data_IF_650516758502
#
_entry.id   IF_650516758502
#
_cell.length_a   1.000
_cell.length_b   1.000
_cell.length_c   1.000
_cell.angle_alpha   90.00
_cell.angle_beta   90.00
_cell.angle_gamma   90.00
#
_symmetry.space_group_name_H-M   'P 1'
#
loop_
_entity.id
_entity.type
_entity.pdbx_description
1 polymer ?
#
# COMPACT_ATOMS: atom_id res chain seq x y z
N UNK A 1 6.20 62.89 -3.29
CA UNK A 1 5.96 62.28 -1.86
C UNK A 1 5.31 60.93 -2.78
N UNK A 2 5.77 59.97 -2.96
CA UNK A 2 5.32 58.79 -2.78
C UNK A 2 4.18 58.02 -3.74
N UNK A 3 4.13 57.38 -4.70
CA UNK A 3 2.91 56.22 -4.77
C UNK A 3 4.36 55.39 -5.25
N UNK A 4 4.04 54.41 -4.40
CA UNK A 4 4.85 52.79 -4.67
C UNK A 4 3.70 51.97 -4.73
N UNK A 5 3.33 51.53 -6.26
CA UNK A 5 2.60 50.92 -6.86
C UNK A 5 3.03 48.82 -6.40
N UNK A 6 2.77 48.95 -5.26
CA UNK A 6 2.86 46.94 -4.79
C UNK A 6 2.12 46.27 -6.29
N UNK A 7 2.78 45.92 -7.09
CA UNK A 7 2.25 45.13 -8.05
C UNK A 7 2.05 43.84 -7.18
N UNK A 8 1.17 42.79 -6.94
CA UNK A 8 1.05 41.25 -6.70
C UNK A 8 1.89 40.36 -7.41
N UNK A 9 2.74 40.34 -7.47
CA UNK A 9 2.85 38.93 -8.51
C UNK A 9 2.74 37.92 -8.03
N UNK A 10 1.22 37.55 -8.22
CA UNK A 10 0.20 36.05 -7.94
C UNK A 10 1.07 35.31 -9.45
N UNK A 11 2.33 35.02 -9.86
CA UNK A 11 2.14 33.88 -10.57
C UNK A 11 1.69 32.71 -10.26
N UNK A 12 0.56 32.74 -10.21
CA UNK A 12 -0.39 31.42 -9.95
C UNK A 12 -0.27 30.77 -11.67
N UNK A 13 0.25 30.32 -12.08
CA UNK A 13 0.47 29.66 -13.32
C UNK A 13 -0.48 28.58 -12.59
N UNK A 14 -1.99 28.62 -14.29
CA UNK A 14 -2.37 28.07 -14.43
C UNK A 14 -2.59 26.67 -14.33
N UNK A 15 -3.09 26.12 -13.30
CA UNK A 15 -3.49 24.36 -13.18
C UNK A 15 -3.96 23.90 -14.58
N UNK A 16 -4.34 24.43 -15.24
CA UNK A 16 -5.24 24.31 -16.61
C UNK A 16 -4.20 23.30 -17.70
N UNK A 17 -2.89 23.00 -17.47
CA UNK A 17 -2.30 22.08 -18.34
C UNK A 17 -1.90 20.61 -17.42
N UNK A 18 -2.62 20.17 -16.64
CA UNK A 18 -2.94 18.97 -16.47
C UNK A 18 -3.69 18.49 -17.18
N UNK A 19 -3.57 17.50 -18.17
CA UNK A 19 -3.79 16.48 -18.98
C UNK A 19 -4.20 15.17 -17.82
N UNK A 20 -5.64 15.42 -17.78
CA UNK A 20 -6.43 14.51 -17.37
C UNK A 20 -6.68 13.53 -18.39
N UNK A 21 -5.88 12.24 -18.68
CA UNK A 21 -6.58 11.55 -19.19
C UNK A 21 -7.67 11.24 -19.37
N UNK A 22 -8.47 10.99 -20.16
CA UNK A 22 -10.19 11.03 -20.49
C UNK A 22 -10.52 9.33 -20.07
N UNK A 23 -11.30 8.83 -19.69
CA UNK A 23 -12.34 7.62 -19.13
C UNK A 23 -11.41 6.83 -17.70
N UNK A 24 -12.47 6.71 -17.08
CA UNK A 24 -12.82 6.48 -15.64
C UNK A 24 -11.49 5.68 -14.79
N UNK A 25 -10.64 5.74 -14.94
CA UNK A 25 -9.19 5.04 -14.28
C UNK A 25 -8.82 5.59 -12.95
N UNK A 26 -8.75 5.08 -12.10
CA UNK A 26 -8.43 5.52 -11.14
C UNK A 26 -6.73 6.11 -10.77
N UNK A 27 -7.04 7.45 -10.59
CA UNK A 27 -5.71 8.42 -10.18
C UNK A 27 -4.62 7.62 -9.65
N UNK A 28 -3.44 7.58 -9.95
CA UNK A 28 -2.17 7.19 -9.40
C UNK A 28 -2.29 7.79 -7.91
N UNK A 29 -2.53 8.73 -7.42
CA UNK A 29 -3.23 9.14 -6.46
C UNK A 29 -3.89 8.61 -5.41
N UNK A 30 -4.98 8.75 -5.94
CA UNK A 30 -6.06 7.69 -5.16
C UNK A 30 -5.68 6.39 -5.22
N UNK A 31 -5.03 5.60 -5.85
CA UNK A 31 -4.63 4.33 -6.15
C UNK A 31 -3.66 3.98 -5.06
N UNK A 32 -2.88 5.13 -4.53
CA UNK A 32 -1.73 5.31 -3.76
C UNK A 32 -2.36 5.48 -1.82
N UNK A 33 -3.31 5.83 -2.42
CA UNK A 33 -4.38 6.28 -1.04
C UNK A 33 -4.92 5.02 -0.14
N UNK A 34 -5.57 4.21 -1.32
CA UNK A 34 -6.66 3.25 -0.97
C UNK A 34 -6.52 2.53 -1.87
N UNK A 35 -5.56 1.46 -2.01
CA UNK A 35 -5.53 0.19 -3.09
C UNK A 35 -6.29 -0.38 -2.74
N UNK A 36 -6.66 -1.13 -1.61
CA UNK A 36 -7.41 -2.28 -0.90
C UNK A 36 -8.96 -1.92 -2.04
N UNK A 37 -9.49 -0.58 -1.91
CA UNK A 37 -10.47 -0.52 -2.10
C UNK A 37 -10.90 -0.15 -4.00
N UNK A 38 -9.81 0.40 -4.59
CA UNK A 38 -9.78 0.54 -5.56
C UNK A 38 -9.30 -0.58 -6.96
N UNK A 39 -8.42 -1.67 -6.38
CA UNK A 39 -8.09 -2.83 -6.67
C UNK A 39 -8.56 -4.22 -6.45
N UNK A 40 -9.07 -4.69 -6.80
CA UNK A 40 -9.78 -6.54 -6.26
C UNK A 40 -8.68 -7.17 -5.99
N UNK A 41 -7.44 -6.71 -6.76
CA UNK A 41 -6.42 -7.46 -6.30
C UNK A 41 -4.93 -6.99 -6.27
N UNK A 42 -4.06 -7.40 -6.07
CA UNK A 42 -2.63 -6.74 -5.88
C UNK A 42 -2.21 -6.68 -7.35
N UNK A 43 -2.73 -7.88 -8.36
CA UNK A 43 -2.13 -8.36 -9.70
C UNK A 43 -2.63 -7.16 -10.60
N UNK A 44 -3.81 -6.49 -9.99
CA UNK A 44 -4.48 -5.60 -10.98
C UNK A 44 -3.33 -3.96 -11.58
N UNK A 45 -3.02 -3.88 -10.22
CA UNK A 45 -1.94 -2.96 -10.27
C UNK A 45 -0.62 -3.02 -11.18
N UNK A 46 -0.06 -4.51 -11.01
CA UNK A 46 0.89 -5.45 -12.12
C UNK A 46 0.23 -5.29 -13.29
N UNK A 47 -0.95 -5.72 -13.54
CA UNK A 47 -1.08 -5.50 -15.02
C UNK A 47 -1.55 -4.21 -15.51
N UNK A 48 -2.01 -3.27 -14.70
CA UNK A 48 -2.16 -2.07 -14.76
C UNK A 48 -1.74 -1.33 -16.40
N UNK A 49 -2.26 -0.94 -17.00
CA UNK A 49 -1.67 -0.43 -18.64
C UNK A 49 -0.71 1.08 -18.34
N UNK A 50 -1.55 1.77 -17.58
CA UNK A 50 -1.17 3.28 -17.87
C UNK A 50 -0.40 3.53 -16.39
N UNK A 51 0.58 2.53 -15.44
CA UNK A 51 1.29 2.96 -14.52
C UNK A 51 2.79 2.70 -14.76
N UNK A 52 3.25 3.27 -14.71
CA UNK A 52 4.62 3.36 -15.03
C UNK A 52 4.91 1.72 -13.85
N UNK A 53 6.53 0.97 -13.75
CA UNK A 53 6.96 0.55 -13.24
C UNK A 53 6.85 0.93 -11.34
N UNK A 54 7.30 2.35 -11.38
CA UNK A 54 7.78 2.23 -10.02
C UNK A 54 6.54 3.22 -9.38
N UNK A 55 5.35 3.68 -10.22
CA UNK A 55 4.16 3.51 -9.76
C UNK A 55 3.51 2.91 -9.51
N UNK A 56 3.70 1.80 -9.71
CA UNK A 56 3.02 -0.11 -9.53
C UNK A 56 3.92 -0.40 -8.19
N UNK A 57 5.12 -0.28 -7.93
CA UNK A 57 5.97 -0.50 -6.93
C UNK A 57 5.65 0.21 -5.63
N UNK A 58 5.35 1.72 -5.86
CA UNK A 58 4.94 2.71 -5.23
C UNK A 58 3.81 1.70 -4.61
N UNK A 59 2.55 1.87 -5.19
CA UNK A 59 1.25 1.39 -4.77
C UNK A 59 1.25 0.09 -3.88
N UNK A 60 2.44 -1.34 -4.50
CA UNK A 60 2.36 -1.89 -3.82
C UNK A 60 3.36 -1.96 -2.55
N UNK A 61 4.03 -1.64 -2.33
CA UNK A 61 5.05 -0.50 -0.58
C UNK A 61 4.23 -0.05 -0.09
N UNK A 62 2.86 0.83 -0.55
CA UNK A 62 2.03 0.90 0.51
C UNK A 62 1.15 0.03 0.85
N UNK A 63 0.38 -0.45 0.15
CA UNK A 63 -0.43 -1.93 0.40
C UNK A 63 0.29 -2.84 1.20
N UNK A 64 1.38 -2.98 0.71
CA UNK A 64 2.43 -4.23 1.66
C UNK A 64 2.41 -4.10 3.09
N UNK A 65 2.31 -1.90 3.38
CA UNK A 65 2.53 -1.75 4.89
C UNK A 65 1.44 -1.89 5.70
N UNK A 66 0.22 -1.52 4.94
CA UNK A 66 -1.17 -2.10 5.40
C UNK A 66 -1.41 -3.30 6.05
N UNK A 67 -1.38 -4.18 4.84
CA UNK A 67 -1.49 -5.92 5.32
C UNK A 67 -0.16 -6.14 6.04
N UNK A 68 0.49 -5.55 5.88
CA UNK A 68 1.69 -6.12 7.46
C UNK A 68 0.70 -5.71 8.78
N UNK A 69 0.84 -4.69 8.73
CA UNK A 69 -0.26 -4.01 10.00
C UNK A 69 -1.72 -4.89 9.68
N UNK A 70 -2.38 -5.29 9.50
CA UNK A 70 -3.21 -6.21 9.52
C UNK A 70 -2.93 -7.72 9.85
N UNK A 71 -1.76 -8.22 8.95
CA UNK A 71 -1.23 -9.26 9.61
C UNK A 71 -0.81 -9.41 11.16
N UNK A 72 -0.42 -8.30 11.70
CA UNK A 72 -0.25 -7.96 13.11
C UNK A 72 -1.18 -8.23 13.88
N UNK A 73 -2.21 -7.14 13.72
CA UNK A 73 -3.03 -7.38 14.50
C UNK A 73 -3.92 -8.74 14.39
N UNK A 74 -3.93 -9.37 13.15
CA UNK A 74 -4.78 -10.50 12.97
C UNK A 74 -3.81 -12.04 14.01
N UNK A 75 -2.52 -11.47 14.24
CA UNK A 75 -1.78 -12.34 15.25
C UNK A 75 -1.81 -12.21 16.47
N UNK A 76 -2.18 -11.21 16.63
CA UNK A 76 -2.85 -10.76 18.21
C UNK A 76 -4.20 -11.52 19.08
N UNK A 77 -5.01 -10.86 17.71
CA UNK A 77 -6.32 -11.12 18.17
C UNK A 77 -6.70 -12.60 18.43
N UNK A 78 -8.19 -12.87 19.10
CA UNK A 78 -8.36 -14.45 19.39
C UNK A 78 -9.11 -15.08 17.84
N UNK A 79 -8.42 -16.18 17.77
CA UNK A 79 -8.78 -17.22 16.12
C UNK A 79 -10.02 -17.01 15.95
N UNK A 80 -11.31 -16.39 16.86
CA UNK A 80 -12.91 -16.27 16.60
C UNK A 80 -12.63 -15.38 15.34
N UNK A 81 -11.93 -14.26 15.46
CA UNK A 81 -11.89 -13.12 14.23
C UNK A 81 -11.08 -12.95 13.68
N UNK A 82 -11.94 -13.70 12.59
CA UNK A 82 -11.11 -14.20 11.24
C UNK A 82 -10.49 -13.12 10.18
N UNK A 83 -9.53 -12.65 10.73
CA UNK A 83 -9.17 -11.28 10.26
C UNK A 83 -8.00 -12.15 9.51
N UNK A 84 -7.86 -12.04 8.04
CA UNK A 84 -6.90 -12.56 7.21
C UNK A 84 -6.13 -11.62 6.29
N UNK A 85 -5.18 -11.49 6.32
CA UNK A 85 -4.55 -10.04 5.46
C UNK A 85 -4.31 -11.06 3.91
N UNK A 86 -3.91 -10.05 3.14
CA UNK A 86 -3.54 -10.03 1.96
C UNK A 86 -1.77 -10.23 1.45
N UNK A 87 -1.43 -10.03 2.32
CA UNK A 87 -0.05 -9.79 2.19
C UNK A 87 0.71 -10.88 1.63
N UNK A 88 0.72 -12.09 1.79
CA UNK A 88 1.63 -13.02 0.63
C UNK A 88 0.77 -12.46 -0.86
N UNK A 89 -0.51 -11.91 -1.42
CA UNK A 89 -0.63 -11.97 -2.65
C UNK A 89 0.27 -10.70 -2.75
N UNK A 90 0.07 -9.52 -1.95
CA UNK A 90 0.98 -7.96 -2.29
C UNK A 90 2.37 -8.46 -2.72
N UNK A 91 3.22 -9.05 -1.52
CA UNK A 91 4.42 -9.59 -1.91
C UNK A 91 4.43 -10.59 -2.97
N UNK A 92 3.59 -11.07 -3.45
CA UNK A 92 4.28 -12.03 -4.64
C UNK A 92 4.13 -11.29 -5.45
N UNK A 93 2.71 -9.90 -6.09
CA UNK A 93 2.90 -8.60 -6.75
C UNK A 93 4.40 -7.85 -6.91
N UNK A 94 4.76 -7.29 -5.51
CA UNK A 94 5.68 -6.81 -5.38
C UNK A 94 6.76 -7.08 -5.73
N UNK A 95 7.19 -8.45 -5.57
CA UNK A 95 8.43 -9.26 -6.39
C UNK A 95 9.02 -9.23 -8.01
N UNK A 96 7.86 -8.80 -8.58
CA UNK A 96 7.97 -8.43 -9.86
C UNK A 96 8.62 -6.90 -10.03
N UNK A 97 8.50 -6.24 -9.30
CA UNK A 97 9.66 -4.56 -8.99
C UNK A 97 10.26 -4.35 -8.58
N UNK A 98 10.03 -5.22 -7.17
CA UNK A 98 11.20 -5.30 -6.09
C UNK A 98 11.49 -6.41 -5.53
N UNK A 99 11.93 -7.09 -6.20
CA UNK A 99 12.48 -8.55 -5.23
C UNK A 99 12.93 -8.60 -3.91
N UNK A 100 13.93 -7.15 -3.55
CA UNK A 100 14.38 -6.92 -2.18
C UNK A 100 13.50 -6.93 -1.43
N UNK A 101 12.65 -5.75 -1.69
CA UNK A 101 11.53 -5.51 -0.79
C UNK A 101 10.49 -6.26 -0.33
N UNK A 102 10.28 -7.10 -1.29
CA UNK A 102 9.54 -8.18 -1.20
C UNK A 102 9.77 -9.46 -0.27
N UNK A 103 11.14 -9.69 -0.13
CA UNK A 103 11.78 -10.27 0.94
C UNK A 103 11.92 -10.04 1.73
N UNK A 104 12.01 -8.51 2.58
CA UNK A 104 11.89 -8.10 3.27
C UNK A 104 10.64 -8.22 4.15
N UNK A 105 9.76 -8.10 3.77
CA UNK A 105 8.33 -8.08 4.02
C UNK A 105 7.77 -10.10 4.12
N UNK A 106 8.24 -10.56 3.25
CA UNK A 106 8.07 -11.97 3.81
C UNK A 106 8.75 -12.59 4.85
N UNK A 107 10.05 -11.79 5.46
CA UNK A 107 10.85 -11.91 6.56
C UNK A 107 10.11 -11.93 7.69
N UNK A 108 9.69 -10.46 7.61
CA UNK A 108 8.65 -9.72 8.61
C UNK A 108 7.70 -10.46 8.92
N UNK A 109 6.73 -11.23 7.86
CA UNK A 109 5.65 -11.74 8.10
C UNK A 109 6.07 -13.38 8.66
N UNK A 110 6.43 -14.09 7.98
CA UNK A 110 6.96 -15.12 9.00
C UNK A 110 7.78 -15.20 10.69
N UNK A 111 7.88 -13.81 10.60
CA UNK A 111 8.49 -13.67 12.45
C UNK A 111 7.01 -13.23 13.08
N UNK A 112 6.29 -12.70 12.49
CA UNK A 112 4.62 -12.05 12.80
C UNK A 112 4.47 -13.85 13.28
N UNK A 113 4.08 -14.73 12.02
CA UNK A 113 3.24 -15.85 12.09
C UNK A 113 3.93 -17.14 13.45
N UNK A 114 5.15 -16.54 13.50
CA UNK A 114 5.81 -18.06 14.04
C UNK A 114 5.58 -17.55 15.98
N UNK A 115 5.69 -16.23 16.11
CA UNK A 115 5.29 -15.60 17.55
C UNK A 115 3.71 -16.02 17.55
N UNK A 116 3.38 -16.43 16.63
CA UNK A 116 1.57 -16.41 16.73
C UNK A 116 1.61 -18.03 17.22
N UNK A 117 2.05 -18.71 16.34
CA UNK A 117 2.10 -20.51 16.69
C UNK A 117 2.79 -20.78 17.95
N UNK A 118 4.16 -19.81 18.57
CA UNK A 118 4.23 -20.30 19.63
C UNK A 118 3.77 -19.95 21.19
N UNK A 119 2.56 -19.26 20.96
CA UNK A 119 1.40 -18.36 21.98
C UNK A 119 0.76 -19.69 21.72
N UNK A 120 0.35 -20.12 21.20
CA UNK A 120 -0.90 -20.75 20.47
C UNK A 120 -0.38 -22.27 21.34
N UNK A 121 0.62 -22.70 21.15
CA UNK A 121 1.45 -23.96 21.63
C UNK A 121 1.27 -23.47 23.48
N UNK A 122 2.07 -22.37 23.49
CA UNK A 122 1.69 -22.35 25.47
C UNK A 122 0.31 -22.46 26.14
N UNK A 123 -0.57 -22.12 25.09
CA UNK A 123 -2.03 -21.86 26.18
C UNK A 123 -2.91 -23.73 26.02
N UNK A 124 -2.33 -24.70 25.28
CA UNK A 124 -3.14 -25.90 25.02
C UNK A 124 -2.31 -26.72 25.76
N UNK A 125 -0.88 -26.24 26.62
CA UNK A 125 -0.29 -27.22 27.66
C UNK A 125 -1.09 -27.24 28.81
N UNK A 126 -1.49 -28.35 29.31
CA UNK A 126 -2.38 -28.53 30.67
C UNK A 126 -1.10 -28.09 31.59
N UNK A 127 -1.29 -27.84 32.99
CA UNK A 127 -0.67 -28.13 34.27
C UNK A 127 -0.63 -29.00 35.04
#
# INVERSE_FOLDING_TARGET
MDTVEIKPDTNVAPVSQVTSPGISEPSFVDALIDPVNIFASPQEVVDHPWFSDEEKRTILLSWARDELVIEQIASRMMPDLQVKSRIDAVVAALASFDPTAAGEYLSAVQTIRGAKGRKQARRVLPH
#
